data_IF_440423447666
#
_entry.id   IF_440423447666
#
_cell.length_a   1.000
_cell.length_b   1.000
_cell.length_c   1.000
_cell.angle_alpha   90.00
_cell.angle_beta   90.00
_cell.angle_gamma   90.00
#
_symmetry.space_group_name_H-M   'P 1'
#
loop_
_entity.id
_entity.type
_entity.pdbx_description
1 polymer ?
#
# COMPACT_ATOMS: atom_id res chain seq x y z
N UNK A 1 2.29 -15.54 -2.93
CA UNK A 1 2.93 -14.37 -1.93
C UNK A 1 3.75 -13.39 -2.59
N UNK A 2 5.10 -13.86 -2.62
CA UNK A 2 6.37 -12.38 -2.84
C UNK A 2 5.82 -11.81 -3.93
N UNK A 3 5.14 -12.59 -5.26
CA UNK A 3 4.88 -11.60 -6.65
C UNK A 3 4.26 -10.72 -6.27
N UNK A 4 2.91 -10.85 -5.71
CA UNK A 4 2.06 -9.90 -5.37
C UNK A 4 2.93 -8.53 -4.41
N UNK A 5 3.82 -8.81 -3.55
CA UNK A 5 4.11 -8.12 -3.10
C UNK A 5 5.38 -7.57 -3.32
N UNK A 6 5.88 -7.98 -4.17
CA UNK A 6 6.94 -7.27 -5.08
C UNK A 6 6.29 -6.15 -6.17
N UNK A 7 5.10 -7.09 -6.95
CA UNK A 7 4.38 -6.21 -7.62
C UNK A 7 3.77 -4.43 -7.24
N UNK A 8 3.31 -4.60 -5.50
CA UNK A 8 2.90 -3.42 -5.04
C UNK A 8 4.07 -2.42 -4.89
N UNK A 9 5.51 -3.04 -4.20
CA UNK A 9 6.20 -2.61 -4.23
C UNK A 9 6.93 -1.48 -5.39
N UNK A 10 6.69 -2.36 -6.73
CA UNK A 10 7.25 -1.82 -7.84
C UNK A 10 6.47 -0.39 -8.31
N UNK A 11 5.02 -0.93 -7.98
CA UNK A 11 4.14 0.31 -8.40
C UNK A 11 4.19 1.49 -7.54
N UNK A 12 4.74 1.08 -6.25
CA UNK A 12 4.62 1.91 -5.29
C UNK A 12 5.98 3.14 -5.81
N UNK A 13 6.76 2.42 -5.95
CA UNK A 13 8.37 3.16 -6.22
C UNK A 13 8.23 4.07 -7.27
N UNK A 14 7.61 3.22 -8.44
CA UNK A 14 7.63 3.96 -9.67
C UNK A 14 6.49 5.22 -9.80
N UNK A 15 5.57 5.12 -8.82
CA UNK A 15 4.41 5.89 -8.88
C UNK A 15 5.52 7.61 -7.90
N UNK A 16 6.28 6.45 -6.82
CA UNK A 16 6.91 7.80 -6.28
C UNK A 16 7.89 8.84 -6.94
N UNK A 17 8.62 8.24 -7.69
CA UNK A 17 9.42 8.83 -8.65
C UNK A 17 8.77 9.57 -9.82
N UNK A 18 7.75 9.05 -10.62
CA UNK A 18 7.02 10.12 -11.41
C UNK A 18 6.48 11.31 -10.70
N UNK A 19 5.73 10.89 -9.83
CA UNK A 19 5.15 12.20 -8.86
C UNK A 19 6.41 13.56 -8.37
N UNK A 20 7.28 12.19 -8.25
CA UNK A 20 8.56 13.29 -7.37
C UNK A 20 8.83 14.06 -8.47
N UNK A 21 8.83 13.51 -9.73
CA UNK A 21 9.25 14.52 -11.01
C UNK A 21 8.34 15.57 -11.16
N UNK A 22 7.10 15.11 -11.37
CA UNK A 22 6.07 16.19 -11.90
C UNK A 22 5.98 17.09 -10.84
N UNK A 23 6.07 17.28 -9.34
CA UNK A 23 6.09 18.40 -8.53
C UNK A 23 7.19 18.81 -8.77
N UNK A 24 8.56 18.04 -8.80
CA UNK A 24 9.59 19.15 -9.11
C UNK A 24 9.55 20.14 -10.06
N UNK A 25 8.86 19.37 -11.68
CA UNK A 25 9.23 20.20 -12.13
C UNK A 25 7.63 21.33 -12.83
N UNK A 26 6.99 21.27 -11.80
CA UNK A 26 6.13 22.08 -12.00
C UNK A 26 6.12 23.02 -10.24
N UNK A 27 6.94 22.83 -9.54
CA UNK A 27 7.37 23.77 -8.36
C UNK A 27 8.76 24.43 -8.72
N UNK A 28 9.65 23.74 -8.86
CA UNK A 28 10.80 24.42 -8.74
C UNK A 28 11.62 25.24 -9.29
N UNK A 29 10.66 26.29 -10.12
CA UNK A 29 10.71 27.58 -10.79
C UNK A 29 10.01 28.76 -10.04
N UNK A 30 8.54 28.40 -9.21
CA UNK A 30 7.91 28.84 -8.25
C UNK A 30 7.92 28.99 -7.31
N UNK A 31 8.42 28.20 -6.43
CA UNK A 31 8.13 27.85 -5.31
C UNK A 31 9.09 27.95 -4.54
N UNK A 32 9.52 28.42 -3.41
CA UNK A 32 10.62 28.52 -2.74
C UNK A 32 10.60 26.82 -1.90
N UNK A 33 9.81 26.64 -1.48
CA UNK A 33 9.99 25.46 -0.42
C UNK A 33 10.52 24.39 -1.18
N UNK A 34 9.94 23.92 -2.52
CA UNK A 34 10.93 23.06 -3.20
C UNK A 34 12.10 23.26 -4.22
N UNK A 35 13.45 23.47 -4.17
CA UNK A 35 14.16 23.80 -4.55
C UNK A 35 15.15 22.78 -5.29
N UNK A 36 14.91 21.70 -4.44
CA UNK A 36 16.07 20.58 -4.86
C UNK A 36 14.84 19.22 -5.27
N UNK A 37 15.18 18.46 -5.69
CA UNK A 37 14.94 17.10 -5.98
C UNK A 37 14.39 16.60 -4.52
N UNK A 38 15.17 16.56 -3.87
CA UNK A 38 15.08 15.86 -2.13
C UNK A 38 14.09 16.81 -1.85
N UNK A 39 13.72 17.78 -1.88
CA UNK A 39 12.02 18.73 -1.67
C UNK A 39 10.68 17.81 -1.97
N UNK A 40 11.45 17.84 -3.40
CA UNK A 40 9.77 17.18 -4.08
C UNK A 40 9.67 16.12 -3.75
N UNK A 41 10.74 15.51 -3.36
CA UNK A 41 10.74 13.83 -2.89
C UNK A 41 10.13 13.66 -1.17
N UNK A 42 10.64 14.07 -0.72
CA UNK A 42 10.34 14.83 0.48
C UNK A 42 8.25 15.26 1.12
N UNK A 43 8.36 16.00 -0.33
CA UNK A 43 6.61 16.66 0.12
C UNK A 43 5.99 15.38 -0.73
N UNK A 44 6.35 14.69 -1.53
CA UNK A 44 5.70 13.56 -2.29
C UNK A 44 5.48 12.27 -1.35
N UNK A 45 6.78 11.96 -0.40
CA UNK A 45 6.83 10.41 0.17
C UNK A 45 5.53 11.31 1.29
N UNK A 46 5.96 12.51 2.33
CA UNK A 46 5.14 13.04 3.36
C UNK A 46 3.46 13.28 2.83
N UNK A 47 3.48 13.33 1.96
CA UNK A 47 1.82 13.21 1.13
C UNK A 47 1.03 11.92 0.74
N UNK A 48 2.17 11.14 0.31
CA UNK A 48 1.77 10.12 0.11
C UNK A 48 1.32 8.74 1.45
N UNK A 49 2.44 9.13 2.41
CA UNK A 49 2.36 8.18 3.71
C UNK A 49 0.87 9.16 4.18
N UNK A 50 0.25 10.45 3.52
CA UNK A 50 -0.55 11.29 4.64
C UNK A 50 0.01 11.35 6.10
N UNK A 51 1.09 11.86 6.27
CA UNK A 51 2.32 12.62 7.28
C UNK A 51 1.55 14.11 7.12
N UNK A 52 2.35 14.52 5.94
CA UNK A 52 1.56 15.76 5.75
C UNK A 52 2.15 17.06 6.76
N UNK A 53 3.44 16.60 7.43
CA UNK A 53 4.38 18.18 7.98
C UNK A 53 3.57 19.66 7.87
N UNK A 54 3.60 19.55 6.53
CA UNK A 54 3.12 20.72 6.14
C UNK A 54 4.58 21.82 6.43
N UNK A 55 5.58 21.97 6.81
CA UNK A 55 7.07 22.66 6.07
C UNK A 55 7.38 22.63 4.74
N UNK A 56 7.08 21.46 3.74
CA UNK A 56 7.40 21.59 2.15
C UNK A 56 5.88 21.78 2.00
N UNK A 57 5.36 22.38 1.24
CA UNK A 57 4.11 22.45 0.52
C UNK A 57 3.71 23.02 -1.17
N UNK A 58 3.32 22.34 -1.76
CA UNK A 58 2.68 22.87 -3.22
C UNK A 58 2.20 24.02 -3.50
N UNK A 59 2.82 25.13 -4.31
CA UNK A 59 2.32 26.41 -4.15
C UNK A 59 1.36 26.77 -5.41
N UNK A 60 0.20 27.80 -4.95
CA UNK A 60 -0.53 28.06 -6.10
C UNK A 60 -1.34 27.29 -6.16
N UNK A 61 -2.86 27.62 -6.89
CA UNK A 61 -3.86 26.73 -7.76
C UNK A 61 -3.81 25.98 -8.14
N UNK A 62 -2.68 25.23 -8.96
CA UNK A 62 -2.07 24.36 -9.82
C UNK A 62 -1.38 23.13 -9.24
N UNK A 63 -0.46 23.49 -7.76
CA UNK A 63 0.15 22.85 -7.07
C UNK A 63 -0.76 22.10 -6.14
N UNK A 64 -1.93 23.36 -5.40
CA UNK A 64 -3.19 22.45 -4.47
C UNK A 64 -3.76 21.02 -5.64
N UNK A 65 -3.91 21.24 -6.79
CA UNK A 65 -4.69 20.25 -7.25
C UNK A 65 -4.02 19.16 -7.32
N UNK A 66 -2.73 19.53 -8.18
CA UNK A 66 -1.54 18.55 -7.99
C UNK A 66 -1.45 17.58 -7.05
N UNK A 67 -1.38 18.16 -5.78
CA UNK A 67 -1.44 17.45 -4.04
C UNK A 67 -2.97 16.30 -3.78
N UNK A 68 -3.83 17.32 -4.62
CA UNK A 68 -5.12 16.44 -4.47
C UNK A 68 -4.68 15.33 -5.02
N UNK A 69 -4.56 14.84 -6.81
CA UNK A 69 -4.27 14.07 -7.11
C UNK A 69 -3.26 13.12 -6.61
N UNK A 70 -2.25 13.58 -6.47
CA UNK A 70 -1.40 12.72 -6.00
C UNK A 70 -2.06 12.55 -4.81
N UNK A 71 -2.49 12.64 -3.55
CA UNK A 71 -3.41 12.33 -2.45
C UNK A 71 -4.03 10.93 -2.62
N UNK A 72 -4.86 11.33 -3.74
CA UNK A 72 -6.35 10.46 -4.16
C UNK A 72 -5.51 8.92 -4.85
N UNK A 73 -4.25 9.28 -5.23
CA UNK A 73 -4.03 7.87 -6.04
C UNK A 73 -2.97 7.35 -5.03
N UNK A 74 -2.37 8.51 -4.38
CA UNK A 74 -1.50 7.73 -3.55
C UNK A 74 -2.01 7.18 -2.37
N UNK A 75 -3.10 7.43 -1.39
CA UNK A 75 -3.55 6.68 -0.98
C UNK A 75 -3.93 4.88 -1.04
N UNK A 76 -4.42 4.95 -2.38
CA UNK A 76 -4.94 3.67 -2.54
C UNK A 76 -3.54 3.08 -2.90
N UNK A 77 -2.63 3.57 -3.27
CA UNK A 77 -1.01 2.54 -3.52
C UNK A 77 -0.61 2.10 -2.15
N UNK A 78 -0.58 3.22 -1.33
CA UNK A 78 -0.05 2.80 0.28
C UNK A 78 -0.91 2.03 0.91
N UNK A 79 -2.41 2.25 0.63
CA UNK A 79 -2.98 0.94 1.43
C UNK A 79 -3.53 -0.28 0.58
N UNK A 80 -3.02 -0.62 -0.61
CA UNK A 80 -2.45 -1.62 -1.09
C UNK A 80 -1.21 -2.48 -0.97
N UNK A 81 -0.29 -1.62 -0.59
CA UNK A 81 1.23 -1.92 -0.13
C UNK A 81 1.23 -2.08 1.06
N UNK A 82 0.47 -2.18 2.27
CA UNK A 82 0.46 -2.24 3.55
C UNK A 82 -0.91 -3.67 3.56
N UNK A 83 -1.93 -3.65 3.03
CA UNK A 83 -2.66 -5.05 2.50
C UNK A 83 -1.89 -6.00 2.63
N UNK A 84 -1.13 -5.67 1.67
CA UNK A 84 -0.05 -7.22 0.91
C UNK A 84 1.17 -7.60 1.51
N UNK A 85 1.34 -6.41 2.67
CA UNK A 85 2.60 -6.89 3.71
C UNK A 85 1.69 -7.32 4.74
N UNK A 86 0.84 -7.09 5.24
CA UNK A 86 0.04 -7.29 6.97
C UNK A 86 -0.98 -8.68 6.43
N UNK A 87 -1.14 -8.99 5.07
CA UNK A 87 -2.19 -10.36 5.33
C UNK A 87 -1.77 -11.20 4.86
N UNK A 88 -1.90 -11.71 5.87
CA UNK A 88 -1.53 -13.25 6.42
C UNK A 88 -2.10 -13.89 5.32
N UNK A 89 -1.15 -15.21 5.19
CA UNK A 89 -1.26 -16.29 4.24
C UNK A 89 -2.89 -16.59 4.69
N UNK A 90 -3.67 -17.08 3.59
CA UNK A 90 -4.96 -17.80 3.46
C UNK A 90 -4.99 -18.88 2.32
N UNK A 91 -5.09 -19.92 3.36
CA UNK A 91 -4.92 -21.42 3.15
C UNK A 91 -6.49 -21.65 2.51
N UNK A 92 -6.13 -22.45 1.00
CA UNK A 92 -7.54 -22.17 0.43
C UNK A 92 -7.81 -23.68 0.79
N UNK A 93 -8.77 -23.84 1.69
CA UNK A 93 -9.59 -25.38 1.61
C UNK A 93 -11.08 -24.92 1.81
N UNK A 94 -11.85 -26.61 1.72
CA UNK A 94 -13.11 -26.09 1.42
C UNK A 94 -14.01 -26.55 2.66
N UNK A 95 -14.71 -25.50 3.53
CA UNK A 95 -15.03 -26.44 4.46
C UNK A 95 -16.23 -27.14 4.39
N UNK A 96 -16.17 -28.19 4.55
CA UNK A 96 -17.35 -29.41 4.70
C UNK A 96 -19.07 -29.55 4.73
N UNK A 97 -19.21 -27.90 5.72
CA UNK A 97 -20.29 -27.91 6.67
C UNK A 97 -21.00 -26.84 5.49
N UNK A 98 -19.94 -25.39 5.25
CA UNK A 98 -20.54 -24.44 4.58
C UNK A 98 -20.09 -24.33 3.40
N UNK A 99 -19.22 -24.78 2.64
CA UNK A 99 -18.54 -24.38 1.96
C UNK A 99 -17.60 -23.29 1.23
N UNK A 100 -17.27 -22.58 2.58
CA UNK A 100 -16.41 -21.17 2.53
C UNK A 100 -15.05 -22.07 2.36
N UNK A 101 -14.46 -21.55 1.36
CA UNK A 101 -13.23 -22.19 0.49
C UNK A 101 -11.44 -21.13 1.28
N UNK A 102 -11.62 -20.28 1.34
CA UNK A 102 -10.23 -19.07 2.13
C UNK A 102 -10.73 -18.84 3.49
N UNK A 103 -9.48 -19.52 4.55
CA UNK A 103 -9.27 -19.26 5.67
C UNK A 103 -7.89 -19.08 6.33
N UNK A 104 -7.79 -18.34 7.10
CA UNK A 104 -6.16 -17.93 7.92
C UNK A 104 -5.79 -19.37 7.99
N UNK A 105 -4.31 -18.79 7.97
CA UNK A 105 -3.22 -20.20 8.03
C UNK A 105 -3.42 -21.07 9.13
N UNK A 106 -3.65 -20.34 10.56
CA UNK A 106 -3.49 -20.57 11.86
C UNK A 106 -5.35 -21.29 12.52
N UNK A 107 -6.13 -20.94 10.87
CA UNK A 107 -7.96 -21.21 11.51
C UNK A 107 -8.45 -22.37 12.30
N UNK A 108 -8.42 -22.32 13.45
CA UNK A 108 -8.57 -23.55 14.02
C UNK A 108 -10.24 -23.99 13.97
N UNK A 109 -11.05 -23.04 13.53
CA UNK A 109 -12.29 -22.80 13.58
C UNK A 109 -13.12 -22.15 11.97
N UNK A 110 -13.96 -22.71 11.47
CA UNK A 110 -14.36 -22.34 10.01
C UNK A 110 -14.97 -20.65 10.68
N UNK A 111 -14.54 -19.28 10.34
CA UNK A 111 -14.96 -18.05 10.71
C UNK A 111 -16.49 -17.77 10.51
N UNK A 112 -16.94 -18.55 9.08
CA UNK A 112 -18.99 -18.63 8.86
C UNK A 112 -19.72 -19.14 9.58
N UNK A 113 -19.19 -20.56 9.97
CA UNK A 113 -20.28 -21.71 10.56
C UNK A 113 -19.86 -22.21 11.96
N UNK A 114 -18.34 -21.79 12.39
CA UNK A 114 -17.95 -22.35 13.79
C UNK A 114 -17.43 -23.73 13.39
N UNK A 115 -17.72 -24.33 12.28
CA UNK A 115 -17.14 -26.00 12.09
C UNK A 115 -15.53 -26.11 12.80
N UNK A 116 -15.06 -27.24 12.88
CA UNK A 116 -13.99 -27.83 13.58
C UNK A 116 -13.10 -27.85 11.72
N UNK A 117 -11.98 -26.89 12.00
CA UNK A 117 -11.47 -27.16 10.72
C UNK A 117 -9.95 -28.34 11.34
N UNK A 118 -10.31 -29.60 10.56
CA UNK A 118 -9.64 -30.92 10.94
C UNK A 118 -8.17 -30.54 10.30
N UNK A 119 -7.29 -29.79 11.05
CA UNK A 119 -5.47 -29.50 10.54
C UNK A 119 -5.37 -31.18 10.37
N UNK A 120 -5.32 -31.84 9.04
CA UNK A 120 -4.50 -32.53 9.15
C UNK A 120 -2.94 -31.92 9.18
N UNK A 121 -2.20 -31.69 10.39
CA UNK A 121 -0.95 -32.06 10.78
C UNK A 121 -0.52 -33.59 9.88
N UNK A 122 0.55 -32.68 9.16
CA UNK A 122 1.06 -33.75 8.11
C UNK A 122 2.20 -33.92 9.39
N UNK A 123 2.73 -35.40 10.10
CA UNK A 123 3.37 -35.28 10.98
C UNK A 123 4.08 -35.46 10.60
N UNK A 124 5.36 -35.41 9.83
CA UNK A 124 6.27 -36.11 9.05
C UNK A 124 7.53 -34.80 8.88
N UNK A 125 8.21 -35.40 9.99
CA UNK A 125 9.65 -34.47 9.91
C UNK A 125 10.22 -34.86 11.89
N UNK A 126 10.37 -35.91 12.37
CA UNK A 126 11.58 -36.79 12.41
C UNK A 126 12.70 -36.22 11.32
#
# INVERSE_FOLDING_TARGET
>A
HYSATIESLLNFFVFLAIMTAIVFVAEAQFNPHINSYLDALYFTVSTLTTTGYGDVTAAGPWGKLLSVVAMLIGITLFLQLTRTIFQGAKIRYTCSNCGLSAHDADAIRCKHCGELLKRTHSPLLS
#
